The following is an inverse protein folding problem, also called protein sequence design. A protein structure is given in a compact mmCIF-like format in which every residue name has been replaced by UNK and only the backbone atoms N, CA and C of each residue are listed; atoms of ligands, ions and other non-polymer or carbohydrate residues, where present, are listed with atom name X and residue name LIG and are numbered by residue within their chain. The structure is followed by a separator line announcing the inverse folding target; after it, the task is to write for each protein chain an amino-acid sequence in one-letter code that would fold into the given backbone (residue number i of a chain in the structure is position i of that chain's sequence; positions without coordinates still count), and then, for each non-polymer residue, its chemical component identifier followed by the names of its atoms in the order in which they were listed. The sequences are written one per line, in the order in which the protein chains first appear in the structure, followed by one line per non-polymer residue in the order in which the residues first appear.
data_IF_360663347930
#
_entry.id   IF_360663347930
#
_cell.length_a   1.000
_cell.length_b   1.000
_cell.length_c   1.000
_cell.angle_alpha   90.00
_cell.angle_beta   90.00
_cell.angle_gamma   90.00
#
_symmetry.space_group_name_H-M   'P 1'
#
loop_
_entity.id
_entity.type
_entity.pdbx_description
1 polymer ?
#
# COMPACT_ATOMS: atom_id res chain seq x y z
N UNK A 1 -11.00 6.70 -12.42
CA UNK A 1 -10.89 5.24 -12.12
C UNK A 1 -11.82 5.23 -11.05
N UNK A 2 -11.88 5.28 -10.24
CA UNK A 2 -13.15 5.24 -9.29
C UNK A 2 -14.86 5.60 -9.33
N UNK A 3 -15.01 6.88 -10.13
CA UNK A 3 -16.30 6.71 -10.44
C UNK A 3 -16.49 6.30 -12.11
N UNK A 4 -15.53 5.51 -12.89
CA UNK A 4 -15.70 4.69 -13.83
C UNK A 4 -16.20 3.01 -13.63
N UNK A 5 -15.87 2.58 -12.07
CA UNK A 5 -15.85 1.14 -11.64
C UNK A 5 -16.90 1.37 -11.03
N UNK A 6 -17.55 2.66 -10.20
CA UNK A 6 -18.49 2.77 -9.52
C UNK A 6 -20.09 2.84 -11.13
N UNK A 7 -19.64 3.37 -11.97
CA UNK A 7 -20.65 3.68 -12.82
C UNK A 7 -20.99 2.16 -13.59
N UNK A 8 -19.67 1.05 -13.87
CA UNK A 8 -19.58 -0.25 -14.44
C UNK A 8 -20.86 -0.83 -13.41
N UNK A 9 -19.78 -1.09 -12.10
CA UNK A 9 -20.75 -2.19 -11.33
C UNK A 9 -21.66 -1.71 -10.26
N UNK A 10 -21.83 -0.63 -10.60
CA UNK A 10 -23.05 -0.17 -9.45
C UNK A 10 -24.56 0.47 -10.58
N UNK A 11 -24.45 0.88 -11.60
CA UNK A 11 -25.51 1.17 -12.26
C UNK A 11 -25.35 0.38 -13.72
N UNK A 12 -24.24 -0.06 -14.52
CA UNK A 12 -24.90 -1.02 -15.84
C UNK A 12 -24.73 -2.59 -15.47
N UNK A 13 -23.98 -2.87 -14.43
CA UNK A 13 -23.97 -3.76 -13.67
C UNK A 13 -24.45 -3.76 -11.83
N UNK A 14 -25.81 -3.67 -11.33
CA UNK A 14 -25.97 -3.61 -10.65
C UNK A 14 -25.78 -4.86 -9.22
N UNK A 15 -24.49 -5.32 -9.41
CA UNK A 15 -23.79 -5.90 -8.41
C UNK A 15 -23.29 -5.68 -6.78
N UNK A 16 -23.20 -4.12 -7.43
CA UNK A 16 -22.70 -3.99 -5.65
C UNK A 16 -23.59 -2.17 -6.01
N UNK A 17 -23.65 -2.26 -4.29
CA UNK A 17 -24.08 -0.59 -4.07
C UNK A 17 -23.83 0.49 -4.22
N UNK A 18 -24.01 1.76 -4.93
CA UNK A 18 -23.30 2.89 -5.41
C UNK A 18 -22.87 3.58 -4.29
N UNK A 19 -23.31 3.87 -3.18
CA UNK A 19 -22.90 4.46 -1.75
C UNK A 19 -23.74 4.63 -0.93
N UNK A 20 -22.66 4.18 0.18
CA UNK A 20 -23.29 4.24 1.74
C UNK A 20 -22.42 3.29 2.61
N UNK A 21 -22.77 3.03 3.87
CA UNK A 21 -21.95 1.94 4.72
C UNK A 21 -22.87 1.31 5.47
N UNK A 22 -22.43 0.22 6.22
CA UNK A 22 -22.99 -0.85 6.65
C UNK A 22 -22.51 -2.46 6.23
N UNK A 23 -22.45 -2.44 5.71
CA UNK A 23 -22.51 -3.92 4.67
C UNK A 23 -21.11 -3.85 3.88
N UNK A 24 -20.32 -5.52 3.84
CA UNK A 24 -19.21 -5.73 3.50
C UNK A 24 -19.45 -5.58 1.97
N UNK A 25 -20.87 -5.45 1.24
CA UNK A 25 -20.65 -4.95 -0.13
C UNK A 25 -20.44 -3.80 -0.53
N UNK A 26 -20.22 -2.71 0.35
CA UNK A 26 -20.14 -0.96 0.28
C UNK A 26 -18.60 -1.15 0.21
N UNK A 27 -18.02 -2.04 0.80
CA UNK A 27 -16.62 -1.76 1.02
C UNK A 27 -15.76 -2.67 -0.25
N UNK A 28 -16.49 -3.36 -1.33
CA UNK A 28 -15.68 -4.11 -2.21
C UNK A 28 -14.99 -3.03 -3.35
N UNK A 29 -15.63 -2.19 -3.70
CA UNK A 29 -15.75 -1.05 -4.97
C UNK A 29 -14.42 -0.35 -4.49
N UNK A 30 -14.60 0.49 -3.69
CA UNK A 30 -13.59 1.29 -2.99
C UNK A 30 -12.36 0.63 -2.43
N UNK A 31 -12.17 -0.53 -2.27
CA UNK A 31 -10.94 -1.33 -1.61
C UNK A 31 -10.19 -1.62 -3.21
N UNK A 32 -11.22 -1.70 -4.06
CA UNK A 32 -11.02 -2.63 -5.40
C UNK A 32 -10.19 -1.16 -6.00
N UNK A 33 -10.47 0.18 -6.24
CA UNK A 33 -10.24 0.85 -6.56
C UNK A 33 -8.91 1.66 -5.90
N UNK A 34 -8.55 1.42 -4.53
CA UNK A 34 -7.15 1.61 -3.68
C UNK A 34 -6.45 0.89 -4.16
N UNK A 35 -6.59 -0.48 -4.30
CA UNK A 35 -5.47 -1.83 -4.62
C UNK A 35 -4.86 -1.82 -5.97
N UNK A 36 -5.77 -1.23 -7.28
CA UNK A 36 -5.54 -1.56 -8.42
C UNK A 36 -3.85 -1.32 -8.81
N UNK A 37 -3.90 0.55 -8.62
CA UNK A 37 -2.52 0.96 -8.48
C UNK A 37 -1.57 0.36 -7.80
N UNK A 38 -1.58 0.22 -6.15
CA UNK A 38 -0.49 -0.22 -6.00
C UNK A 38 -0.24 -1.76 -6.23
N UNK A 39 -1.19 -2.32 -6.88
CA UNK A 39 -1.16 -4.41 -6.72
C UNK A 39 -0.13 -3.52 -8.44
N UNK A 40 -0.14 -3.04 -9.19
CA UNK A 40 0.49 -3.06 -10.42
C UNK A 40 2.29 -2.47 -10.45
N UNK A 41 2.23 -1.29 -9.07
CA UNK A 41 3.85 -0.75 -8.81
C UNK A 41 4.12 -2.51 -7.72
N UNK A 42 3.87 -2.47 -6.95
CA UNK A 42 4.40 -3.91 -6.21
C UNK A 42 5.11 -5.16 -6.86
N UNK A 43 3.87 -5.50 -7.89
CA UNK A 43 4.37 -6.26 -8.82
C UNK A 43 5.73 -6.13 -9.55
N UNK A 44 5.65 -4.97 -10.19
CA UNK A 44 7.02 -4.14 -10.66
C UNK A 44 8.38 -4.61 -10.12
N UNK A 45 8.13 -3.97 -9.04
CA UNK A 45 8.92 -4.18 -7.77
C UNK A 45 9.68 -5.01 -7.57
N UNK A 46 8.33 -5.97 -7.72
CA UNK A 46 9.03 -7.81 -7.26
C UNK A 46 9.56 -8.42 -7.80
N UNK A 47 8.92 -8.06 -9.57
CA UNK A 47 9.54 -8.35 -10.91
C UNK A 47 11.05 -8.04 -10.62
N UNK A 48 11.64 -6.89 -10.81
CA UNK A 48 12.44 -6.49 -10.87
C UNK A 48 13.95 -7.03 -9.45
N UNK A 49 13.61 -6.99 -8.35
CA UNK A 49 13.90 -7.63 -7.24
C UNK A 49 14.39 -9.10 -7.53
N UNK A 50 13.40 -9.88 -8.22
CA UNK A 50 13.64 -11.04 -8.34
C UNK A 50 14.57 -11.57 -9.43
N UNK A 51 14.51 -10.64 -10.60
CA UNK A 51 15.42 -10.21 -11.72
C UNK A 51 16.73 -10.24 -11.19
N UNK A 52 16.90 -8.69 -10.11
CA UNK A 52 18.43 -8.35 -9.40
C UNK A 52 18.95 -9.98 -8.51
N UNK A 53 17.83 -10.66 -8.05
CA UNK A 53 18.22 -11.41 -7.24
C UNK A 53 19.16 -12.90 -8.08
N UNK A 54 18.43 -13.18 -9.00
CA UNK A 54 18.50 -14.14 -9.78
C UNK A 54 19.69 -14.41 -10.37
N UNK A 55 20.22 -13.23 -10.84
CA UNK A 55 21.60 -12.95 -11.06
C UNK A 55 22.91 -12.79 -10.08
N UNK A 56 22.67 -12.78 -9.20
CA UNK A 56 23.56 -12.83 -8.07
C UNK A 56 24.31 -14.42 -8.05
N UNK A 57 25.52 -14.19 -7.44
CA UNK A 57 26.76 -15.42 -7.97
C UNK A 57 26.42 -16.72 -6.76
N UNK A 58 25.74 -16.54 -6.00
CA UNK A 58 25.16 -17.36 -4.29
C UNK A 58 24.26 -18.48 -5.03
N UNK A 59 23.76 -17.77 -6.03
CA UNK A 59 22.73 -18.96 -6.88
C UNK A 59 23.32 -19.67 -7.79
N UNK A 60 24.07 -19.23 -8.32
CA UNK A 60 24.93 -20.34 -9.26
C UNK A 60 25.89 -20.82 -8.53
N UNK A 61 26.25 -20.46 -7.28
CA UNK A 61 26.74 -21.58 -6.24
C UNK A 61 26.01 -22.63 -5.42
N UNK A 62 24.29 -22.16 -5.38
CA UNK A 62 23.19 -22.99 -4.90
C UNK A 62 22.92 -24.09 -5.93
N UNK A 63 22.90 -24.16 -7.48
CA UNK A 63 22.68 -24.64 -8.62
C UNK A 63 23.65 -25.54 -8.88
N UNK A 64 24.99 -24.91 -8.46
CA UNK A 64 26.29 -25.71 -8.41
C UNK A 64 26.60 -27.35 -7.33
N UNK A 65 25.93 -26.76 -6.70
CA UNK A 65 25.77 -27.76 -5.32
C UNK A 65 24.31 -28.71 -5.52
N UNK A 66 23.73 -28.47 -6.72
CA UNK A 66 22.59 -29.49 -6.73
C UNK A 66 21.59 -29.60 -6.07
N UNK A 67 21.62 -28.49 -5.82
CA UNK A 67 19.71 -27.59 -5.21
C UNK A 67 19.04 -27.78 -6.03
N UNK A 68 17.76 -28.29 -5.95
CA UNK A 68 16.43 -28.33 -6.49
C UNK A 68 15.71 -26.39 -7.14
N UNK A 69 15.49 -26.46 -8.78
CA UNK A 69 15.14 -25.28 -8.71
C UNK A 69 13.89 -24.73 -7.92
N UNK A 70 13.16 -25.64 -7.38
CA UNK A 70 11.85 -24.68 -6.34
C UNK A 70 12.23 -24.78 -5.09
N UNK A 71 13.18 -25.18 -4.47
CA UNK A 71 13.96 -24.99 -3.20
C UNK A 71 14.59 -23.76 -3.32
N UNK A 72 15.72 -23.54 -4.71
CA UNK A 72 16.19 -22.18 -4.44
C UNK A 72 15.55 -20.97 -4.97
N UNK A 73 14.02 -20.93 -5.79
CA UNK A 73 13.53 -20.15 -5.90
C UNK A 73 12.51 -19.39 -4.46
N UNK A 74 12.28 -20.44 -3.26
CA UNK A 74 11.78 -20.39 -2.23
C UNK A 74 12.22 -19.99 -1.23
N UNK A 75 13.61 -20.35 -0.83
CA UNK A 75 14.59 -20.20 -0.12
C UNK A 75 15.38 -18.93 -0.12
N UNK A 76 16.30 -19.11 -1.12
CA UNK A 76 16.96 -18.02 -2.13
C UNK A 76 16.70 -16.82 -2.43
N UNK A 77 16.04 -17.22 -3.10
CA UNK A 77 15.22 -16.00 -4.24
C UNK A 77 14.12 -15.38 -4.17
N UNK A 78 13.21 -15.82 -3.44
CA UNK A 78 12.06 -14.90 -2.49
C UNK A 78 12.15 -14.52 -1.36
N UNK A 79 13.00 -15.09 -0.90
CA UNK A 79 13.12 -14.29 0.58
C UNK A 79 13.84 -13.12 0.94
N UNK A 80 15.02 -13.28 -0.82
CA UNK A 80 15.79 -12.09 -0.60
C UNK A 80 15.36 -10.97 -1.80
N UNK A 81 14.59 -11.35 -2.41
CA UNK A 81 13.65 -10.50 -3.23
C UNK A 81 12.52 -10.15 -2.99
N UNK A 82 11.79 -10.34 -1.19
CA UNK A 82 10.77 -9.82 -0.73
C UNK A 82 11.25 -9.16 0.26
N UNK A 83 12.33 -8.78 0.61
CA UNK A 83 13.02 -7.50 1.76
C UNK A 83 13.10 -6.07 1.20
N UNK A 84 13.30 -5.98 -0.21
CA UNK A 84 13.09 -4.55 -1.01
C UNK A 84 11.77 -4.29 -0.87
N UNK A 85 10.73 -5.28 -1.44
CA UNK A 85 9.50 -4.76 -1.26
C UNK A 85 8.86 -5.14 -0.45
N UNK A 86 8.90 -5.06 0.66
CA UNK A 86 8.41 -5.59 2.06
C UNK A 86 8.83 -3.40 2.67
N UNK A 87 9.87 -3.13 2.36
CA UNK A 87 10.40 -1.75 2.64
C UNK A 87 9.04 -0.96 1.82
N UNK A 88 8.82 -0.87 0.54
CA UNK A 88 8.32 -0.16 -0.27
C UNK A 88 6.88 -0.40 0.22
N UNK A 89 6.36 -1.81 0.69
CA UNK A 89 4.61 -1.72 1.28
C UNK A 89 5.06 -1.16 2.59
N UNK A 90 6.01 -1.34 3.46
CA UNK A 90 5.46 -0.37 4.78
C UNK A 90 5.38 1.24 4.92
N UNK A 91 6.59 1.76 3.62
CA UNK A 91 6.38 3.55 3.59
C UNK A 91 4.78 3.50 3.06
N UNK A 92 4.47 2.49 1.97
CA UNK A 92 2.86 2.90 1.02
C UNK A 92 1.79 2.44 2.65
N UNK A 93 1.93 1.97 3.73
CA UNK A 93 1.43 1.58 4.69
C UNK A 93 0.72 3.21 5.30
N UNK A 94 2.11 4.04 5.59
CA UNK A 94 1.98 5.23 6.11
C UNK A 94 0.70 5.95 5.57
N UNK A 95 1.03 5.82 3.72
CA UNK A 95 -0.07 6.55 3.04
C UNK A 95 -1.55 6.52 2.41
N UNK A 96 -1.52 5.18 3.06
CA UNK A 96 -3.17 4.31 3.63
C UNK A 96 -4.00 5.88 4.52
N UNK A 97 -3.39 5.41 5.40
CA UNK A 97 -4.03 6.43 6.83
C UNK A 97 -3.89 7.66 6.86
N UNK A 98 -3.29 8.23 5.54
CA UNK A 98 -3.43 10.19 5.01
C UNK A 98 -5.27 9.84 4.42
N UNK A 99 -5.47 8.59 3.99
CA UNK A 99 -6.70 8.29 3.43
C UNK A 99 -7.11 8.39 2.17
N UNK A 100 -7.32 8.24 1.36
CA UNK A 100 -7.94 8.51 -0.33
C UNK A 100 -9.42 9.37 0.10
N UNK A 101 -9.48 10.84 0.35
CA UNK A 101 -10.18 11.47 0.38
C UNK A 101 -10.95 11.77 -0.66
N UNK A 102 -10.85 11.01 -1.96
CA UNK A 102 -11.46 11.67 -3.39
C UNK A 102 -11.96 10.46 -3.10
N UNK A 103 -12.08 9.22 -3.19
CA UNK A 103 -12.38 7.87 -2.79
C UNK A 103 -13.99 7.71 -2.16
N UNK A 104 -13.30 8.21 -0.83
CA UNK A 104 -14.57 8.70 0.74
C UNK A 104 -15.21 9.24 0.10
N UNK A 105 -15.11 10.04 -0.85
CA UNK A 105 -16.76 11.13 -1.54
C UNK A 105 -16.95 11.31 -2.46
N UNK A 106 -16.32 10.03 -3.25
CA UNK A 106 -16.77 9.29 -4.37
C UNK A 106 -18.29 8.67 -3.95
N UNK A 107 -18.00 7.48 -3.34
CA UNK A 107 -18.46 6.28 -2.22
C UNK A 107 -19.35 6.99 -1.48
N UNK A 108 -19.02 8.28 -0.57
CA UNK A 108 -19.79 8.57 0.71
C UNK A 108 -19.72 7.52 1.47
N UNK A 109 -18.23 7.45 2.09
CA UNK A 109 -17.96 7.10 2.75
C UNK A 109 -17.80 7.94 4.02
N UNK A 110 -18.24 7.38 5.72
CA UNK A 110 -18.33 7.98 6.88
C UNK A 110 -16.83 8.09 7.15
N UNK A 111 -15.89 9.26 6.48
CA UNK A 111 -14.56 9.26 6.87
C UNK A 111 -13.95 10.81 7.18
N UNK A 112 -12.55 10.79 7.50
CA UNK A 112 -12.26 12.61 8.05
C UNK A 112 -12.23 13.03 6.53
N UNK A 113 -11.60 12.32 5.52
CA UNK A 113 -11.64 12.99 3.98
C UNK A 113 -12.87 13.85 3.24
N UNK A 114 -14.31 13.25 3.96
CA UNK A 114 -15.43 13.59 3.42
C UNK A 114 -15.68 14.89 4.09
N UNK A 115 -15.58 14.80 5.69
CA UNK A 115 -15.16 16.44 6.49
C UNK A 115 -14.40 17.32 5.76
N UNK A 116 -12.93 16.78 5.06
CA UNK A 116 -11.65 17.41 4.87
C UNK A 116 -12.22 18.56 3.48
N UNK A 117 -12.93 17.56 2.48
CA UNK A 117 -13.79 18.21 1.82
C UNK A 117 -14.60 18.94 1.49
N UNK A 118 -15.46 18.84 2.40
CA UNK A 118 -16.73 19.80 2.81
C UNK A 118 -16.45 21.15 3.54
N UNK A 119 -15.08 20.84 4.16
CA UNK A 119 -14.36 22.28 4.69
C UNK A 119 -13.79 23.28 3.71
N UNK A 120 -13.47 22.16 3.02
CA UNK A 120 -12.65 23.15 1.57
C UNK A 120 -14.00 24.12 1.13
N UNK A 121 -15.11 23.49 0.54
CA UNK A 121 -15.91 24.04 0.14
C UNK A 121 -16.99 24.98 0.44
N UNK A 122 -17.16 25.01 1.66
CA UNK A 122 -17.32 25.67 2.96
C UNK A 122 -16.59 26.85 3.49
N UNK A 123 -15.13 26.57 3.01
CA UNK A 123 -13.88 27.50 2.82
C UNK A 123 -13.64 27.42 4.76
N UNK A 124 -14.44 26.72 5.40
CA UNK A 124 -13.89 26.81 6.80
C UNK A 124 -12.01 26.19 7.24
N UNK A 125 -11.85 27.24 6.86
CA UNK A 125 -10.28 27.43 7.45
C UNK A 125 -10.11 26.81 8.96
N UNK A 126 -10.59 27.00 9.94
CA UNK A 126 -10.50 26.32 10.94
C UNK A 126 -10.78 24.83 11.00
N UNK A 127 -11.81 24.44 9.98
CA UNK A 127 -11.71 22.71 10.14
C UNK A 127 -10.68 22.19 9.01
N UNK A 128 -9.97 22.76 8.27
CA UNK A 128 -9.09 22.61 7.35
C UNK A 128 -7.66 22.44 7.84
N UNK A 129 -7.28 23.29 8.83
CA UNK A 129 -5.93 23.53 9.79
C UNK A 129 -6.15 22.28 10.65
N UNK A 130 -7.60 22.12 11.32
CA UNK A 130 -7.65 20.86 12.25
C UNK A 130 -7.04 19.80 11.73
N UNK A 131 -8.15 19.36 10.57
CA UNK A 131 -7.74 18.06 9.77
C UNK A 131 -6.12 17.87 9.20
N UNK A 132 -5.52 18.80 9.36
CA UNK A 132 -4.24 18.70 8.67
C UNK A 132 -3.45 18.27 9.96
N UNK A 133 -3.99 18.86 10.95
CA UNK A 133 -2.98 18.68 12.00
C UNK A 133 -2.70 17.63 12.14
N UNK A 134 -4.07 16.73 12.11
CA UNK A 134 -4.36 15.49 12.57
C UNK A 134 -4.20 14.36 11.36
N UNK A 135 -4.20 14.60 10.10
CA UNK A 135 -3.56 14.13 9.15
C UNK A 135 -1.90 13.60 9.43
N UNK A 136 -1.62 14.72 9.34
CA UNK A 136 0.11 15.23 9.56
C UNK A 136 0.68 14.54 11.01
N UNK A 137 -0.10 14.39 12.05
CA UNK A 137 0.59 13.29 13.23
C UNK A 137 0.16 12.02 13.02
N UNK A 138 -0.74 11.42 12.24
CA UNK A 138 -1.32 9.95 12.06
C UNK A 138 -0.32 9.51 10.87
N UNK A 139 0.16 10.65 9.81
CA UNK A 139 1.15 9.94 8.74
C UNK A 139 2.73 10.37 9.37
N UNK A 140 3.08 11.16 10.63
CA UNK A 140 4.49 11.05 11.31
C UNK A 140 4.37 9.22 11.76
N UNK A 141 3.35 9.60 12.70
CA UNK A 141 3.24 8.00 13.38
C UNK A 141 3.80 6.87 12.81
N UNK A 142 2.89 6.95 11.44
CA UNK A 142 2.98 5.78 10.65
C UNK A 142 3.87 5.45 9.95
N UNK A 143 4.86 6.12 9.60
CA UNK A 143 5.84 6.54 8.99
C UNK A 143 6.55 6.30 10.21
N UNK A 144 7.15 6.50 11.43
CA UNK A 144 7.78 6.04 12.51
C UNK A 144 7.39 4.50 13.43
N UNK A 145 6.24 3.89 12.88
CA UNK A 145 5.99 2.74 13.08
C UNK A 145 6.56 1.83 11.82
N UNK A 146 6.73 2.22 10.59
CA UNK A 146 7.12 1.93 9.66
C UNK A 146 8.72 1.54 9.96
N UNK A 147 9.11 2.75 10.65
CA UNK A 147 10.77 2.50 10.31
C UNK A 147 11.34 1.78 11.84
N UNK A 148 10.91 1.52 12.70
CA UNK A 148 10.72 0.44 13.59
C UNK A 148 10.33 -1.12 13.18
N UNK A 149 9.48 -1.08 12.38
CA UNK A 149 8.95 -2.08 12.16
C UNK A 149 10.12 -3.14 10.95
N UNK A 150 10.39 -1.81 10.31
CA UNK A 150 12.15 -2.20 9.21
C UNK A 150 12.90 -2.47 10.04
N UNK A 151 13.71 -1.60 10.84
CA UNK A 151 14.62 -2.16 12.04
C UNK A 151 14.34 -3.15 12.51
N UNK A 152 13.19 -4.03 12.91
CA UNK A 152 13.35 -5.19 13.41
C UNK A 152 12.96 -6.50 12.58
N UNK A 153 12.90 -6.31 10.79
CA UNK A 153 12.84 -7.24 10.11
C UNK A 153 13.99 -7.62 9.08
N UNK A 154 14.85 -6.52 8.96
CA UNK A 154 16.15 -6.21 8.50
C UNK A 154 17.21 -5.71 9.37
N UNK A 155 17.79 -7.19 9.77
CA UNK A 155 19.06 -6.72 10.91
C UNK A 155 20.28 -5.90 9.95
N UNK A 156 20.13 -6.09 8.74
CA UNK A 156 21.37 -5.34 7.78
C UNK A 156 21.31 -3.80 7.86
N UNK A 157 20.29 -3.05 7.92
CA UNK A 157 19.71 -1.85 8.70
C UNK A 157 20.84 -1.33 9.83
N UNK A 158 20.87 -2.11 10.85
CA UNK A 158 21.79 -2.40 11.58
C UNK A 158 23.22 -2.51 11.85
N UNK A 159 23.87 -3.01 11.01
CA UNK A 159 24.63 -2.92 10.59
C UNK A 159 25.86 -1.82 9.83
N UNK A 160 24.38 -0.96 9.07
CA UNK A 160 25.36 -0.04 8.56
C UNK A 160 25.41 1.58 8.88
N UNK A 161 25.01 1.59 10.23
CA UNK A 161 24.58 2.82 11.21
C UNK A 161 26.19 2.46 11.66
N UNK A 162 26.70 1.30 12.76
CA UNK A 162 28.15 1.17 12.93
C UNK A 162 29.58 1.20 12.59
N UNK A 163 29.31 1.93 11.33
CA UNK A 163 30.19 2.41 10.74
C UNK A 163 30.61 3.62 10.67
#
# INVERSE_FOLDING_TARGET
TASFLQYVFSVVWPIFPTTGWGTAKHMVLPVICLCVGPIATYARYMRSSVLDTTSQDYILTAEAKGAKTPRIVLLHIFRNSFLPCLTVLCTSVASIFSGSFIVESIFALPGLGTYFISAINDRDYSMILGLNIIFTGIYILSVLLTDILLGILDPRIRLAEKK
#
